data_IF_024851148477
#
_entry.id   IF_024851148477
#
_cell.length_a   1.000
_cell.length_b   1.000
_cell.length_c   1.000
_cell.angle_alpha   90.00
_cell.angle_beta   90.00
_cell.angle_gamma   90.00
#
_symmetry.space_group_name_H-M   'P 1'
#
loop_
_entity.id
_entity.type
_entity.pdbx_description
1 polymer ?
#
# COMPACT_ATOMS: atom_id res chain seq x y z
N UNK A 1 -2.66 -19.39 -3.70
CA UNK A 1 -2.95 -18.02 -4.82
C UNK A 1 -1.42 -16.99 -4.51
N UNK A 2 -0.46 -16.84 -5.20
CA UNK A 2 0.37 -15.95 -5.17
C UNK A 2 0.28 -14.60 -5.05
N UNK A 3 0.97 -13.95 -3.65
CA UNK A 3 0.53 -12.69 -3.37
C UNK A 3 2.31 -11.85 -3.42
N UNK A 4 2.25 -10.76 -3.60
CA UNK A 4 3.35 -10.31 -3.33
C UNK A 4 3.65 -10.16 -1.89
N UNK A 5 5.33 -10.57 -1.49
CA UNK A 5 6.26 -10.47 -0.75
C UNK A 5 6.45 -8.84 0.18
N UNK A 6 5.55 -8.77 1.07
CA UNK A 6 5.48 -7.05 1.23
C UNK A 6 6.92 -6.92 1.98
N UNK A 7 7.18 -7.70 2.63
CA UNK A 7 9.27 -7.46 3.07
C UNK A 7 10.20 -7.39 1.99
N UNK A 8 9.69 -8.04 0.76
CA UNK A 8 11.04 -8.29 -0.20
C UNK A 8 10.57 -6.89 -1.46
N UNK A 9 9.75 -6.27 -1.66
CA UNK A 9 9.20 -5.59 -1.93
C UNK A 9 9.36 -4.09 -1.30
N UNK A 10 9.88 -2.81 -2.47
CA UNK A 10 9.10 -1.82 -2.21
C UNK A 10 8.73 -1.10 -2.59
N UNK A 11 7.63 -0.16 -2.39
CA UNK A 11 6.34 0.81 -2.67
C UNK A 11 6.88 2.28 -2.86
N UNK A 12 6.90 2.83 -3.98
CA UNK A 12 7.33 4.19 -3.93
C UNK A 12 6.38 5.17 -4.99
N UNK A 13 5.99 5.77 -4.35
CA UNK A 13 4.94 7.00 -5.10
C UNK A 13 5.34 7.79 -5.70
N UNK A 14 6.18 8.10 -7.41
CA UNK A 14 7.29 8.63 -7.99
C UNK A 14 6.51 9.93 -8.71
N UNK A 15 5.58 9.90 -9.09
CA UNK A 15 4.84 10.85 -10.16
C UNK A 15 3.56 11.16 -9.66
N UNK A 16 3.24 12.71 -9.58
CA UNK A 16 1.57 13.06 -9.95
C UNK A 16 1.59 13.65 -11.35
N UNK A 17 0.52 13.20 -11.91
CA UNK A 17 0.08 14.25 -13.09
C UNK A 17 -1.07 14.46 -12.98
N UNK A 18 -1.06 15.90 -13.33
CA UNK A 18 -2.80 16.55 -13.47
C UNK A 18 -3.25 16.85 -14.46
N UNK A 19 -4.66 15.96 -15.21
CA UNK A 19 -4.86 15.59 -16.40
C UNK A 19 -5.76 17.23 -16.46
N UNK A 20 -5.89 17.58 -17.66
CA UNK A 20 -6.57 18.86 -17.62
C UNK A 20 -7.62 18.12 -18.39
N UNK A 21 -8.86 18.89 -17.24
CA UNK A 21 -10.26 18.32 -17.65
C UNK A 21 -10.64 17.28 -16.40
N UNK A 22 -9.63 16.59 -16.07
CA UNK A 22 -9.84 15.41 -14.93
C UNK A 22 -9.99 16.47 -13.73
N UNK A 23 -11.44 16.05 -12.47
CA UNK A 23 -11.24 16.61 -11.63
C UNK A 23 -10.15 16.22 -10.37
N UNK A 24 -9.34 15.30 -10.66
CA UNK A 24 -7.95 14.33 -9.59
C UNK A 24 -7.12 14.27 -10.46
N UNK A 25 -6.02 14.07 -9.21
CA UNK A 25 -4.56 13.93 -9.95
C UNK A 25 -4.45 12.23 -10.55
N UNK A 26 -3.45 11.62 -11.20
CA UNK A 26 -2.80 10.40 -11.06
C UNK A 26 -1.65 10.21 -10.47
N UNK A 27 -1.41 9.87 -9.58
CA UNK A 27 -0.41 9.22 -8.94
C UNK A 27 0.17 8.14 -9.50
N UNK A 28 1.31 7.67 -9.96
CA UNK A 28 2.18 6.61 -10.30
C UNK A 28 3.15 5.84 -9.04
N UNK A 29 2.64 4.47 -8.72
CA UNK A 29 3.01 3.85 -8.08
C UNK A 29 4.34 2.77 -8.68
N UNK A 30 5.64 2.61 -8.05
CA UNK A 30 6.44 1.97 -8.30
C UNK A 30 6.38 0.68 -7.44
N UNK A 31 6.36 -0.24 -7.91
CA UNK A 31 6.29 -1.30 -6.98
C UNK A 31 7.26 -2.28 -7.62
N UNK A 32 8.70 -2.26 -6.63
CA UNK A 32 10.08 -2.89 -6.86
C UNK A 32 10.41 -4.17 -6.25
N UNK A 33 10.22 -5.52 -6.72
CA UNK A 33 11.43 -6.75 -5.80
C UNK A 33 12.63 -6.04 -5.61
N UNK A 34 13.21 -6.47 -4.50
CA UNK A 34 14.50 -5.59 -3.58
C UNK A 34 15.62 -6.64 -4.45
N UNK A 35 14.88 -8.26 -4.78
CA UNK A 35 15.88 -9.01 -4.76
C UNK A 35 16.43 -9.33 -6.23
N UNK A 36 14.90 -9.24 -6.87
CA UNK A 36 15.00 -9.45 -8.14
C UNK A 36 14.83 -8.43 -9.13
N UNK A 37 15.00 -7.21 -8.50
CA UNK A 37 15.60 -5.83 -9.23
C UNK A 37 13.83 -5.86 -10.41
N UNK A 38 12.92 -6.20 -10.41
CA UNK A 38 11.82 -6.07 -11.40
C UNK A 38 10.89 -5.41 -10.38
N UNK A 39 10.70 -4.21 -11.65
CA UNK A 39 9.69 -3.06 -11.55
C UNK A 39 8.39 -3.31 -12.15
N UNK A 40 7.61 -3.02 -11.53
CA UNK A 40 6.00 -2.63 -12.31
C UNK A 40 5.33 -1.45 -11.61
N UNK A 41 4.58 -0.53 -12.33
CA UNK A 41 4.05 0.28 -12.01
C UNK A 41 2.79 0.33 -12.53
N UNK A 42 2.07 1.35 -11.30
CA UNK A 42 0.64 1.27 -11.46
C UNK A 42 0.06 3.50 -11.65
N UNK A 43 -0.90 3.47 -12.31
CA UNK A 43 -1.38 4.99 -12.29
C UNK A 43 -2.67 4.68 -11.11
N UNK A 44 -2.90 5.57 -10.15
CA UNK A 44 -4.05 5.89 -8.90
C UNK A 44 -4.69 6.84 -8.83
N UNK A 45 -5.69 7.24 -8.62
CA UNK A 45 -6.52 8.49 -8.09
C UNK A 45 -6.75 8.72 -6.80
N UNK A 46 -7.00 9.97 -6.22
CA UNK A 46 -7.63 10.45 -5.54
C UNK A 46 -8.71 9.85 -4.85
N UNK A 47 -9.38 9.09 -5.20
CA UNK A 47 -10.40 8.54 -5.27
C UNK A 47 -9.87 6.64 -4.79
N UNK A 48 -9.00 6.11 -5.63
CA UNK A 48 -8.73 5.14 -5.56
C UNK A 48 -7.84 4.84 -3.93
N UNK A 49 -7.38 5.96 -3.65
CA UNK A 49 -6.44 5.87 -2.42
C UNK A 49 -7.75 6.12 -1.07
N UNK A 50 -8.55 6.80 -1.59
CA UNK A 50 -9.94 6.93 -0.35
C UNK A 50 -10.43 5.32 -0.36
N UNK A 51 -10.81 4.89 -1.35
CA UNK A 51 -11.04 3.20 -1.35
C UNK A 51 -10.19 2.46 -0.56
N UNK A 52 -9.03 2.46 -0.97
CA UNK A 52 -8.07 1.73 -0.17
C UNK A 52 -8.07 1.72 1.31
N UNK A 53 -8.11 3.13 1.77
CA UNK A 53 -8.31 3.19 3.49
C UNK A 53 -9.52 3.09 3.63
N UNK A 54 -10.59 2.90 2.91
CA UNK A 54 -12.02 2.26 3.53
C UNK A 54 -11.84 0.84 3.70
N UNK A 55 -11.45 0.08 3.13
CA UNK A 55 -10.88 -1.43 2.66
C UNK A 55 -9.78 -1.79 3.37
N UNK A 56 -8.98 -1.05 4.15
CA UNK A 56 -8.12 -1.54 4.76
C UNK A 56 -8.73 -1.17 6.30
N UNK A 57 -9.78 -0.04 6.49
CA UNK A 57 -10.41 0.12 7.54
C UNK A 57 -11.52 -1.33 7.92
N UNK A 58 -12.07 -1.66 6.70
CA UNK A 58 -12.96 -2.70 6.83
C UNK A 58 -12.35 -3.98 6.80
N UNK A 59 -10.87 -4.04 6.47
CA UNK A 59 -10.35 -5.34 6.70
C UNK A 59 -9.99 -5.68 7.78
N UNK A 60 -9.17 -4.67 8.81
CA UNK A 60 -8.77 -4.28 10.09
C UNK A 60 -10.25 -5.01 11.22
N UNK A 61 -11.58 -4.52 10.39
CA UNK A 61 -12.41 -4.94 11.24
C UNK A 61 -12.76 -4.17 13.00
N UNK A 62 -13.20 -2.78 12.86
CA UNK A 62 -13.30 -2.28 13.87
C UNK A 62 -13.83 -2.63 15.33
N UNK A 63 -13.06 -2.98 16.52
CA UNK A 63 -13.15 -3.11 17.76
C UNK A 63 -13.26 -4.81 17.92
N UNK A 64 -12.27 -5.36 17.21
CA UNK A 64 -11.76 -6.87 16.99
C UNK A 64 -10.62 -6.87 18.32
N UNK A 65 -10.80 -7.59 18.64
CA UNK A 65 -9.56 -8.33 20.23
C UNK A 65 -8.48 -8.41 19.67
N UNK A 66 -7.45 -8.12 19.65
CA UNK A 66 -6.09 -8.88 19.24
C UNK A 66 -4.62 -8.43 20.19
N UNK A 67 -4.01 -9.27 20.00
CA UNK A 67 -2.62 -8.72 20.88
C UNK A 67 -1.49 -7.92 19.78
N UNK A 68 -2.22 -7.45 19.01
CA UNK A 68 -1.45 -6.39 17.75
C UNK A 68 -1.80 -5.11 18.13
N UNK A 69 -1.15 -4.40 17.48
CA UNK A 69 -1.46 -2.56 17.34
C UNK A 69 -2.57 -2.29 16.13
N UNK A 70 -3.71 -3.43 16.12
CA UNK A 70 -4.70 -2.62 15.22
C UNK A 70 -5.56 -2.15 15.43
N UNK A 71 -5.87 -1.46 16.56
CA UNK A 71 -6.95 -0.84 16.79
C UNK A 71 -6.14 0.84 16.97
N UNK A 72 -4.95 1.19 17.06
CA UNK A 72 -3.83 2.02 17.12
C UNK A 72 -3.87 2.33 15.26
N UNK A 73 -3.35 1.17 14.79
CA UNK A 73 -3.52 1.29 13.38
C UNK A 73 -4.57 1.56 12.28
N UNK A 74 -5.70 1.55 12.93
CA UNK A 74 -7.04 2.06 12.52
C UNK A 74 -7.40 3.47 12.82
N UNK A 75 -6.78 4.11 13.94
CA UNK A 75 -6.50 5.16 13.62
C UNK A 75 -5.42 6.32 12.88
N UNK A 76 -4.36 5.69 12.86
CA UNK A 76 -3.36 6.06 12.21
C UNK A 76 -3.76 5.95 10.34
N UNK A 77 -4.75 5.14 9.70
CA UNK A 77 -4.62 4.92 8.60
C UNK A 77 -5.74 5.70 8.48
N UNK A 78 -6.81 5.90 9.29
CA UNK A 78 -7.79 7.14 9.83
C UNK A 78 -7.61 8.20 8.92
N UNK A 79 -6.93 8.85 9.25
CA UNK A 79 -6.18 10.26 10.26
C UNK A 79 -4.99 10.94 8.66
N UNK A 80 -4.68 9.42 8.77
CA UNK A 80 -3.37 9.96 7.34
C UNK A 80 -4.14 10.61 5.89
N UNK A 81 -4.89 9.76 5.20
CA UNK A 81 -5.65 10.39 3.96
C UNK A 81 -7.01 11.88 4.86
N UNK A 82 -6.69 12.48 4.09
CA UNK A 82 -7.66 13.79 4.33
C UNK A 82 -9.15 13.03 3.33
N UNK A 83 -10.00 13.87 4.23
CA UNK A 83 -11.39 13.63 3.98
C UNK A 83 -11.80 14.37 2.70
N UNK A 84 -12.54 14.24 1.67
CA UNK A 84 -12.45 14.57 0.51
C UNK A 84 -13.33 16.25 0.81
N UNK A 85 -12.35 17.36 0.79
CA UNK A 85 -12.71 18.21 0.78
C UNK A 85 -13.65 19.22 -0.42
N UNK A 86 -14.91 19.06 -0.52
CA UNK A 86 -15.95 19.00 -1.83
C UNK A 86 -16.20 20.82 -2.54
N UNK A 87 -14.99 21.63 -1.44
CA UNK A 87 -14.56 22.99 -1.98
C UNK A 87 -13.04 23.61 -2.26
N UNK A 88 -12.57 21.98 -2.39
CA UNK A 88 -10.89 22.41 -2.67
C UNK A 88 -10.44 22.09 -4.31
N UNK A 89 -10.16 22.56 -5.18
CA UNK A 89 -9.86 21.69 -6.65
C UNK A 89 -8.37 20.75 -5.94
N UNK A 90 -8.67 19.90 -6.15
CA UNK A 90 -7.53 19.10 -6.15
C UNK A 90 -6.15 19.10 -6.66
N UNK A 91 -6.21 19.96 -8.15
CA UNK A 91 -5.59 19.59 -8.86
C UNK A 91 -4.02 21.08 -9.09
N UNK A 92 -4.32 21.76 -7.83
CA UNK A 92 -3.12 22.60 -7.60
C UNK A 92 -1.80 22.05 -7.26
N UNK A 93 -0.81 22.37 -7.59
CA UNK A 93 0.09 22.13 -7.91
C UNK A 93 0.73 21.38 -6.04
N UNK A 94 0.64 22.54 -5.48
CA UNK A 94 0.96 21.97 -3.88
C UNK A 94 0.17 21.19 -3.27
N UNK A 95 -1.48 21.40 -3.54
CA UNK A 95 -2.23 20.03 -3.30
C UNK A 95 -1.50 18.82 -3.75
N UNK A 96 -1.37 18.51 -4.78
CA UNK A 96 -0.87 17.45 -5.52
C UNK A 96 0.43 16.80 -4.43
N UNK A 97 1.15 17.73 -4.91
CA UNK A 97 2.70 17.24 -4.35
C UNK A 97 2.62 17.09 -2.63
N UNK A 98 1.57 17.75 -2.10
CA UNK A 98 0.92 17.43 -0.57
C UNK A 98 0.12 15.65 -0.39
N UNK A 99 -0.57 15.64 -1.10
CA UNK A 99 -1.00 14.38 -1.35
C UNK A 99 0.44 13.04 -1.76
N UNK A 100 0.80 13.43 -3.05
CA UNK A 100 1.39 12.45 -3.40
C UNK A 100 2.51 12.05 -1.90
N UNK A 101 3.10 12.93 -0.97
CA UNK A 101 3.59 12.73 0.26
C UNK A 101 2.84 12.33 1.52
N UNK A 102 1.29 12.17 1.35
CA UNK A 102 0.61 11.74 2.28
C UNK A 102 0.40 10.52 1.91
N UNK A 103 0.01 10.07 0.69
CA UNK A 103 -0.10 8.77 0.15
C UNK A 103 1.05 7.85 0.20
N UNK A 104 2.28 8.85 -0.20
CA UNK A 104 3.47 7.44 0.21
C UNK A 104 4.00 7.59 2.12
N UNK A 105 3.53 8.23 2.50
CA UNK A 105 3.56 7.96 3.69
C UNK A 105 2.54 7.03 4.91
N UNK A 106 0.90 7.00 3.99
CA UNK A 106 0.44 6.01 4.08
C UNK A 106 0.75 4.72 3.74
N UNK A 107 1.49 4.99 2.08
CA UNK A 107 1.80 3.19 1.95
C UNK A 107 2.97 2.31 2.53
N UNK A 108 4.21 3.59 3.29
CA UNK A 108 5.48 3.22 4.47
C UNK A 108 4.64 2.72 5.25
N UNK A 109 3.29 3.19 5.79
CA UNK A 109 2.68 2.90 7.41
C UNK A 109 1.98 1.75 7.37
N UNK A 110 1.12 1.37 5.87
CA UNK A 110 0.82 0.21 5.89
C UNK A 110 1.80 -1.00 5.49
N UNK A 111 2.26 -0.70 4.55
CA UNK A 111 3.81 -1.60 4.64
C UNK A 111 4.50 -2.04 5.52
N UNK A 112 5.15 -1.53 6.35
CA UNK A 112 5.41 -1.33 7.50
C UNK A 112 4.70 -2.36 8.75
N UNK A 113 3.51 -1.80 9.08
CA UNK A 113 2.48 -2.78 9.72
C UNK A 113 2.02 -4.20 9.23
N UNK A 114 1.88 -4.07 8.21
CA UNK A 114 1.67 -5.88 7.35
C UNK A 114 3.15 -6.36 7.67
N UNK A 115 4.21 -6.02 7.43
CA UNK A 115 5.55 -6.85 7.60
C UNK A 115 5.76 -6.84 9.32
N UNK A 116 5.52 -6.25 9.94
CA UNK A 116 5.75 -6.08 11.26
C UNK A 116 5.27 -7.72 12.44
N UNK A 117 6.57 -8.28 12.43
CA UNK A 117 6.35 -9.47 13.70
C UNK A 117 5.72 -9.15 14.58
N UNK A 118 5.07 -8.23 15.31
CA UNK A 118 4.57 -7.75 16.54
C UNK A 118 2.60 -8.51 16.11
N UNK A 119 2.55 -8.35 14.50
CA UNK A 119 1.38 -8.24 14.12
C UNK A 119 1.09 -9.49 13.81
N UNK A 120 2.07 -10.44 13.55
CA UNK A 120 1.71 -11.67 12.77
C UNK A 120 0.41 -12.94 13.72
N UNK A 121 0.21 -12.33 14.85
CA UNK A 121 -0.88 -12.69 16.09
C UNK A 121 -2.21 -12.22 15.93
N UNK A 122 -2.27 -11.33 14.48
CA UNK A 122 -3.56 -10.92 14.03
C UNK A 122 -4.14 -11.33 12.27
N UNK A 123 -5.11 -12.13 11.98
CA UNK A 123 -5.30 -12.80 11.11
C UNK A 123 -5.79 -11.78 9.94
N UNK A 124 -6.59 -10.83 10.37
CA UNK A 124 -6.30 -9.34 9.64
C UNK A 124 -5.64 -8.38 9.04
N UNK A 125 -4.36 -8.80 9.91
CA UNK A 125 -3.07 -8.18 9.43
C UNK A 125 -2.60 -9.07 8.78
N UNK A 126 -2.31 -10.46 8.77
CA UNK A 126 -1.64 -11.38 8.05
C UNK A 126 -2.42 -11.68 6.63
N UNK A 127 -3.34 -11.26 6.73
CA UNK A 127 -4.32 -12.11 5.45
C UNK A 127 -5.07 -11.21 4.82
N UNK A 128 -6.35 -10.71 5.55
CA UNK A 128 -7.06 -9.46 4.90
C UNK A 128 -6.49 -7.93 3.94
N UNK A 129 -5.71 -7.48 4.95
CA UNK A 129 -4.46 -6.53 4.93
C UNK A 129 -3.64 -6.87 3.78
N UNK A 130 -3.04 -7.25 3.56
CA UNK A 130 -1.79 -7.79 2.48
C UNK A 130 -3.07 -8.53 0.94
N UNK A 131 -3.99 -8.75 1.40
CA UNK A 131 -5.12 -8.62 -0.04
C UNK A 131 -5.41 -7.75 -0.72
N UNK A 132 -5.51 -6.97 0.79
CA UNK A 132 -6.61 -5.38 -0.34
C UNK A 132 -5.62 -4.62 -0.90
N UNK A 133 -3.71 -4.89 0.28
CA UNK A 133 -2.91 -3.99 -0.77
C UNK A 133 -2.35 -4.59 -2.28
N UNK A 134 -2.30 -6.16 -1.99
CA UNK A 134 -2.56 -6.34 -3.15
C UNK A 134 -2.64 -6.47 -4.35
N UNK A 135 -4.21 -6.47 -4.17
CA UNK A 135 -5.56 -6.20 -4.99
C UNK A 135 -5.28 -4.44 -5.50
N UNK A 136 -5.30 -3.58 -4.91
CA UNK A 136 -4.39 -2.18 -5.22
C UNK A 136 -3.49 -1.92 -5.80
N UNK A 137 -2.31 -2.66 -5.55
CA UNK A 137 -0.89 -2.46 -6.75
C UNK A 137 -0.79 -3.19 -7.66
N UNK A 138 -1.32 -4.65 -7.56
CA UNK A 138 -1.44 -5.58 -8.86
C UNK A 138 -3.07 -5.94 -9.89
N UNK A 139 -3.73 -5.70 -9.33
CA UNK A 139 -4.94 -5.88 -10.28
C UNK A 139 -4.89 -5.11 -11.50
N UNK A 140 -4.94 -5.64 -12.50
CA UNK A 140 -5.25 -4.83 -13.68
C UNK A 140 -3.81 -4.58 -14.40
N UNK A 141 -2.79 -4.74 -13.63
CA UNK A 141 -1.64 -4.75 -13.81
C UNK A 141 -0.67 -5.90 -14.67
N UNK A 142 0.14 -5.70 -15.78
CA UNK A 142 1.00 -7.29 -16.33
C UNK A 142 2.06 -7.13 -15.44
N UNK A 143 1.71 -8.51 -14.76
CA UNK A 143 3.04 -8.73 -13.88
C UNK A 143 3.97 -10.01 -13.83
N UNK A 144 5.40 -9.53 -14.38
CA UNK A 144 6.10 -10.81 -14.49
C UNK A 144 6.20 -11.64 -13.52
N UNK A 145 6.13 -12.97 -13.43
CA UNK A 145 6.15 -14.27 -12.27
C UNK A 145 7.29 -13.80 -11.43
N UNK A 146 8.55 -13.28 -11.78
CA UNK A 146 9.55 -13.17 -10.88
C UNK A 146 9.41 -11.88 -9.80
N UNK A 147 8.30 -11.27 -9.89
CA UNK A 147 8.06 -10.05 -9.00
C UNK A 147 7.35 -10.88 -7.72
N UNK A 148 7.10 -12.50 -7.76
CA UNK A 148 6.40 -12.79 -6.57
C UNK A 148 7.40 -13.92 -5.93
N UNK A 149 8.75 -13.68 -6.67
CA UNK A 149 9.63 -14.33 -6.44
C UNK A 149 10.46 -13.72 -4.76
N UNK A 150 10.92 -14.78 -3.96
CA UNK A 150 11.55 -14.59 -3.02
C UNK A 150 12.74 -15.67 -3.06
N UNK A 151 13.56 -15.20 -2.83
CA UNK A 151 15.26 -15.55 -3.34
C UNK A 151 15.62 -15.68 -1.61
N UNK A 152 15.59 -17.45 -1.29
CA UNK A 152 15.45 -18.04 -0.03
C UNK A 152 16.91 -17.82 0.02
N UNK A 153 17.16 -16.83 1.04
CA UNK A 153 19.04 -16.91 2.11
C UNK A 153 19.42 -18.09 1.93
N UNK A 154 20.53 -18.24 1.06
CA UNK A 154 21.41 -19.41 1.05
C UNK A 154 21.85 -19.76 2.25
N UNK A 155 21.77 -19.29 3.52
CA UNK A 155 22.29 -19.22 4.78
C UNK A 155 21.22 -20.87 5.39
N UNK A 156 20.09 -21.22 4.77
CA UNK A 156 19.62 -21.89 5.34
C UNK A 156 19.86 -23.32 4.79
N UNK A 157 20.81 -23.75 3.84
CA UNK A 157 21.63 -24.50 3.40
C UNK A 157 22.54 -25.31 4.00
N UNK A 158 23.36 -24.81 5.27
CA UNK A 158 24.08 -24.88 5.86
C UNK A 158 24.16 -25.19 7.59
N UNK A 159 23.03 -25.98 7.66
CA UNK A 159 22.90 -26.36 8.76
C UNK A 159 22.01 -27.99 8.19
N UNK A 160 23.24 -29.13 7.55
CA UNK A 160 23.00 -30.68 7.96
C UNK A 160 22.54 -30.86 9.41
#
# INVERSE_FOLDING_TARGET
MNRIPFDAVTVTLTKATVIQGHQSALYTIAITNKETHVAVSTTKTDSDFETLRNNVCSALEHGHTCDALCPWFYVDVQQKIPKKHWFRSSTHAWVVASHLKKYQDMMTLVCAFVTSAHNRSCYHVMQRVPEVLHKFLIEGVAVYPTMYTVTVPITRLLTG
#
